data_IF_100268098461
#
_entry.id   IF_100268098461
#
_cell.length_a   1.000
_cell.length_b   1.000
_cell.length_c   1.000
_cell.angle_alpha   90.00
_cell.angle_beta   90.00
_cell.angle_gamma   90.00
#
_symmetry.space_group_name_H-M   'P 1'
#
loop_
_entity.id
_entity.type
_entity.pdbx_description
1 polymer ?
#
# COMPACT_ATOMS: atom_id res chain seq x y z
N UNK A 1 -0.32 -28.36 -39.74
CA UNK A 1 -0.92 -28.12 -38.25
C UNK A 1 -0.83 -26.92 -37.96
N UNK A 2 -2.25 -25.96 -37.87
CA UNK A 2 -2.72 -25.24 -37.68
C UNK A 2 -2.97 -24.21 -36.35
N UNK A 3 -1.95 -23.33 -35.84
CA UNK A 3 -1.77 -21.90 -34.89
C UNK A 3 -2.97 -22.02 -33.76
N UNK A 4 -3.01 -23.09 -33.46
CA UNK A 4 -3.28 -22.80 -31.75
C UNK A 4 -1.98 -23.23 -31.22
N UNK A 5 -1.33 -21.64 -31.11
CA UNK A 5 -0.12 -21.64 -30.44
C UNK A 5 -0.63 -21.87 -29.10
N UNK A 6 0.21 -22.78 -28.48
CA UNK A 6 -0.17 -23.03 -26.78
C UNK A 6 -0.04 -21.78 -25.99
N UNK A 7 -1.20 -21.44 -25.79
CA UNK A 7 -1.34 -20.38 -24.93
C UNK A 7 -1.10 -20.99 -23.65
N UNK A 8 0.25 -19.60 -22.81
CA UNK A 8 0.67 -19.59 -21.76
C UNK A 8 -0.13 -19.73 -20.99
N UNK A 9 -0.12 -21.30 -19.96
CA UNK A 9 -1.10 -21.46 -18.91
C UNK A 9 -0.67 -20.80 -17.67
N UNK A 10 0.80 -20.32 -17.21
CA UNK A 10 0.92 -19.27 -16.41
C UNK A 10 0.25 -18.32 -17.03
N UNK A 11 -0.03 -17.46 -17.65
CA UNK A 11 -0.60 -16.50 -18.05
C UNK A 11 -1.95 -16.16 -18.07
N UNK A 12 -2.66 -17.04 -18.54
CA UNK A 12 -3.96 -17.39 -18.39
C UNK A 12 -4.71 -17.47 -17.00
N UNK A 13 -3.95 -18.02 -16.38
CA UNK A 13 -4.16 -18.42 -14.55
C UNK A 13 -4.11 -17.03 -14.19
N UNK A 14 -2.91 -16.22 -14.40
CA UNK A 14 -3.37 -15.04 -13.38
C UNK A 14 -4.15 -13.95 -14.28
N UNK A 15 -4.51 -14.29 -15.39
CA UNK A 15 -6.06 -12.95 -16.12
C UNK A 15 -7.13 -13.45 -15.46
N UNK A 16 -7.24 -14.89 -15.51
CA UNK A 16 -8.52 -15.50 -15.25
C UNK A 16 -9.23 -14.84 -13.29
N UNK A 17 -7.42 -14.85 -12.48
CA UNK A 17 -8.01 -14.57 -11.35
C UNK A 17 -8.23 -13.21 -11.64
N UNK A 18 -7.42 -12.66 -11.83
CA UNK A 18 -7.78 -10.97 -11.81
C UNK A 18 -9.47 -10.60 -12.71
N UNK A 19 -9.22 -11.38 -13.58
CA UNK A 19 -10.64 -11.47 -14.14
C UNK A 19 -11.90 -11.34 -12.86
N UNK A 20 -11.55 -12.40 -11.84
CA UNK A 20 -12.62 -13.22 -11.26
C UNK A 20 -13.02 -11.47 -10.25
N UNK A 21 -11.87 -12.08 -9.72
CA UNK A 21 -11.52 -10.33 -8.37
C UNK A 21 -12.02 -9.06 -8.86
N UNK A 22 -11.89 -8.41 -10.30
CA UNK A 22 -12.11 -7.18 -10.98
C UNK A 22 -13.52 -7.34 -11.38
N UNK A 23 -14.42 -8.65 -11.64
CA UNK A 23 -15.44 -8.49 -12.27
C UNK A 23 -15.55 -7.68 -13.68
N UNK A 24 -14.21 -8.44 -14.69
CA UNK A 24 -13.69 -8.07 -15.98
C UNK A 24 -13.62 -8.78 -16.68
N UNK A 25 -13.77 -8.92 -17.75
CA UNK A 25 -13.73 -9.94 -18.79
C UNK A 25 -11.80 -9.52 -19.46
N UNK A 26 -10.98 -10.05 -18.89
CA UNK A 26 -9.37 -9.99 -19.44
C UNK A 26 -9.17 -10.78 -20.04
N UNK A 27 -8.79 -10.59 -21.37
CA UNK A 27 -8.39 -11.38 -22.41
C UNK A 27 -7.25 -11.03 -23.00
N UNK A 28 -6.26 -11.74 -22.99
CA UNK A 28 -4.73 -11.42 -23.13
C UNK A 28 -4.42 -10.38 -24.50
N UNK A 29 -5.36 -10.87 -25.65
CA UNK A 29 -5.58 -10.19 -27.20
C UNK A 29 -6.03 -8.60 -26.71
N UNK A 30 -6.98 -8.43 -25.90
CA UNK A 30 -7.26 -7.12 -25.70
C UNK A 30 -6.41 -6.34 -25.24
N UNK A 31 -5.22 -6.91 -24.24
CA UNK A 31 -4.08 -6.27 -23.49
C UNK A 31 -2.97 -5.46 -24.39
N UNK A 32 -2.75 -4.23 -24.23
CA UNK A 32 -1.57 -3.40 -24.98
C UNK A 32 -0.49 -3.68 -25.41
N UNK A 33 -0.31 -3.90 -23.51
CA UNK A 33 1.38 -4.03 -23.06
C UNK A 33 1.18 -4.96 -22.28
N UNK A 34 1.82 -6.73 -23.07
CA UNK A 34 2.19 -7.84 -22.17
C UNK A 34 3.60 -7.86 -21.44
N UNK A 35 4.57 -6.69 -22.05
CA UNK A 35 5.82 -7.01 -21.08
C UNK A 35 5.81 -7.17 -19.70
N UNK A 36 4.82 -6.48 -18.43
CA UNK A 36 4.84 -6.85 -17.30
C UNK A 36 4.74 -8.55 -17.01
N UNK A 37 3.52 -8.91 -17.39
CA UNK A 37 3.23 -10.21 -17.10
C UNK A 37 4.16 -10.93 -17.68
N UNK A 38 4.69 -10.87 -19.20
CA UNK A 38 6.23 -11.80 -19.63
C UNK A 38 7.14 -11.60 -18.42
N UNK A 39 7.57 -10.24 -17.92
CA UNK A 39 8.73 -10.70 -16.84
C UNK A 39 8.36 -11.09 -15.76
N UNK A 40 6.49 -10.81 -15.03
CA UNK A 40 6.44 -11.53 -14.13
C UNK A 40 6.65 -13.29 -14.29
N UNK A 41 6.39 -13.96 -15.42
CA UNK A 41 6.34 -14.88 -15.56
C UNK A 41 7.96 -16.20 -15.97
N UNK A 42 8.68 -14.74 -16.76
CA UNK A 42 10.25 -15.31 -17.19
C UNK A 42 11.52 -14.88 -16.73
N UNK A 43 10.80 -13.63 -16.03
CA UNK A 43 12.35 -13.56 -15.28
C UNK A 43 11.90 -13.56 -13.66
N UNK A 44 13.30 -12.85 -12.73
CA UNK A 44 13.01 -12.63 -11.37
C UNK A 44 12.25 -11.81 -10.76
N UNK A 45 11.50 -11.03 -11.70
CA UNK A 45 10.46 -9.89 -11.66
C UNK A 45 9.60 -10.73 -10.35
N UNK A 46 9.47 -10.05 -9.33
CA UNK A 46 8.31 -10.89 -8.15
C UNK A 46 6.94 -10.22 -8.07
N UNK A 47 6.46 -9.08 -8.39
CA UNK A 47 5.64 -8.18 -8.78
C UNK A 47 4.97 -8.00 -9.72
N UNK A 48 3.40 -8.31 -10.20
CA UNK A 48 2.76 -8.04 -11.17
C UNK A 48 1.15 -7.63 -10.52
N UNK A 49 0.96 -5.52 -11.14
CA UNK A 49 -0.21 -5.44 -10.56
C UNK A 49 -0.74 -5.27 -12.04
N UNK A 50 -1.81 -5.54 -11.27
CA UNK A 50 -3.22 -5.30 -12.71
C UNK A 50 -4.25 -4.01 -12.22
N UNK A 51 -4.15 -3.08 -12.47
CA UNK A 51 -5.24 -1.87 -12.18
C UNK A 51 -6.18 -1.81 -13.04
N UNK A 52 -7.42 -1.25 -12.17
CA UNK A 52 -7.94 -0.37 -13.18
C UNK A 52 -7.63 0.56 -13.16
N UNK A 53 -8.26 1.37 -14.63
CA UNK A 53 -8.26 2.64 -14.95
C UNK A 53 -9.05 3.11 -14.97
N UNK A 54 -9.47 4.60 -14.72
CA UNK A 54 -10.84 4.95 -14.86
C UNK A 54 -12.32 4.97 -16.54
N UNK A 55 -11.46 4.29 -17.37
CA UNK A 55 -11.89 4.52 -18.31
C UNK A 55 -12.43 2.79 -18.50
N UNK A 56 -12.48 2.04 -17.53
CA UNK A 56 -12.89 0.81 -17.43
C UNK A 56 -11.75 -0.13 -18.14
N UNK A 57 -10.51 0.85 -18.49
CA UNK A 57 -9.27 -0.10 -19.09
C UNK A 57 -8.57 -1.09 -17.95
N UNK A 58 -7.42 -1.44 -18.22
CA UNK A 58 -6.36 -2.15 -17.29
C UNK A 58 -5.04 -1.98 -17.45
N UNK A 59 -4.59 -1.58 -16.42
CA UNK A 59 -3.16 -1.47 -16.65
C UNK A 59 -2.18 -2.50 -15.56
N UNK A 60 -1.24 -2.77 -16.23
CA UNK A 60 -0.19 -3.74 -16.21
C UNK A 60 1.07 -3.47 -15.25
N UNK A 61 1.59 -3.22 -14.82
CA UNK A 61 3.10 -3.18 -13.78
C UNK A 61 3.57 -4.27 -13.09
N UNK A 62 5.14 -3.92 -13.56
CA UNK A 62 5.77 -4.88 -12.28
C UNK A 62 6.22 -3.79 -10.78
N UNK A 63 5.43 -2.98 -10.68
CA UNK A 63 5.91 -2.17 -9.60
C UNK A 63 4.45 -1.83 -8.66
N UNK A 64 4.63 -1.60 -7.76
CA UNK A 64 3.56 -0.87 -7.06
C UNK A 64 3.21 0.85 -7.31
N UNK A 65 2.29 1.01 -7.77
CA UNK A 65 1.72 1.96 -8.44
C UNK A 65 1.07 2.69 -6.82
N UNK A 66 1.92 4.56 -6.67
CA UNK A 66 0.57 4.91 -5.88
C UNK A 66 -0.82 4.94 -6.59
N UNK A 67 -1.70 3.85 -6.52
CA UNK A 67 -3.05 3.39 -6.73
C UNK A 67 -3.83 4.12 -6.10
N UNK A 68 -4.53 5.64 -6.57
CA UNK A 68 -5.88 5.97 -6.38
C UNK A 68 -7.01 5.13 -5.94
N UNK A 69 -8.06 5.45 -5.70
CA UNK A 69 -9.78 4.90 -5.22
C UNK A 69 -9.69 3.56 -6.27
N UNK A 70 -8.95 3.21 -6.77
CA UNK A 70 -9.45 1.93 -8.22
C UNK A 70 -9.01 1.14 -7.60
N UNK A 71 -10.02 -0.20 -7.96
CA UNK A 71 -9.63 -1.72 -7.69
C UNK A 71 -8.32 -1.89 -8.29
N UNK A 72 -7.66 -2.74 -7.88
CA UNK A 72 -6.48 -3.71 -8.27
C UNK A 72 -6.11 -4.92 -7.63
N UNK A 73 -5.26 -5.75 -8.00
CA UNK A 73 -4.95 -6.80 -8.33
C UNK A 73 -3.58 -7.21 -8.30
N UNK A 74 -3.24 -7.37 -6.73
CA UNK A 74 -1.24 -7.34 -7.18
C UNK A 74 -0.90 -8.84 -6.54
N UNK A 75 -0.49 -9.77 -8.07
CA UNK A 75 0.35 -10.88 -7.36
C UNK A 75 2.14 -10.66 -7.48
N UNK A 76 2.06 -11.47 -6.52
CA UNK A 76 3.54 -11.62 -5.79
C UNK A 76 4.16 -12.82 -5.49
N UNK A 77 5.58 -13.49 -6.15
CA UNK A 77 5.61 -14.62 -5.93
C UNK A 77 6.60 -14.38 -4.10
N UNK A 78 6.75 -15.67 -3.85
CA UNK A 78 7.58 -16.03 -2.77
C UNK A 78 9.02 -16.01 -2.49
N UNK A 79 9.05 -15.87 -3.98
CA UNK A 79 10.51 -15.92 -4.25
C UNK A 79 10.81 -15.69 -5.65
N UNK A 80 12.29 -14.98 -5.82
CA UNK A 80 12.61 -14.02 -7.12
C UNK A 80 13.01 -15.10 -8.00
N UNK A 81 12.04 -16.03 -8.80
CA UNK A 81 12.33 -17.02 -9.66
C UNK A 81 11.60 -17.05 -10.86
N UNK A 82 11.63 -17.63 -11.84
CA UNK A 82 10.91 -17.56 -12.95
C UNK A 82 9.96 -18.51 -12.97
N UNK A 83 8.68 -18.53 -13.08
CA UNK A 83 7.29 -19.16 -13.20
C UNK A 83 7.63 -20.45 -13.79
N UNK A 84 7.27 -21.86 -13.97
CA UNK A 84 7.09 -22.76 -14.53
C UNK A 84 5.87 -23.63 -14.50
N UNK A 85 5.34 -24.28 -15.66
CA UNK A 85 4.03 -24.85 -15.27
C UNK A 85 3.88 -25.96 -14.03
N UNK A 86 4.48 -26.40 -13.55
CA UNK A 86 4.47 -26.93 -12.14
C UNK A 86 4.63 -26.18 -10.82
N UNK A 87 5.23 -25.02 -10.44
CA UNK A 87 4.98 -23.72 -9.77
C UNK A 87 4.09 -22.78 -9.49
N UNK A 88 3.69 -22.27 -10.66
CA UNK A 88 2.79 -20.90 -11.02
C UNK A 88 1.75 -20.75 -9.46
N UNK A 89 1.03 -21.65 -9.78
CA UNK A 89 0.10 -21.99 -8.52
C UNK A 89 0.64 -21.86 -6.96
N UNK A 90 1.77 -22.50 -6.93
CA UNK A 90 2.35 -22.77 -5.27
C UNK A 90 3.16 -21.59 -4.97
N UNK A 91 3.79 -20.90 -5.89
CA UNK A 91 4.67 -19.63 -5.56
C UNK A 91 4.11 -18.63 -5.63
N UNK A 92 2.99 -18.04 -6.52
CA UNK A 92 2.23 -16.94 -6.39
C UNK A 92 1.16 -16.74 -5.44
N UNK A 93 1.09 -15.82 -4.73
CA UNK A 93 0.05 -15.13 -4.06
C UNK A 93 -0.83 -13.97 -4.65
N UNK A 94 -1.70 -13.81 -4.15
CA UNK A 94 -2.66 -12.65 -4.93
C UNK A 94 -3.10 -11.78 -3.35
N UNK A 95 -3.40 -10.74 -4.00
CA UNK A 95 -4.00 -9.55 -2.53
C UNK A 95 -4.83 -8.86 -3.94
N UNK A 96 -5.88 -8.78 -3.52
CA UNK A 96 -6.95 -7.48 -3.84
C UNK A 96 -7.04 -6.49 -3.10
N UNK A 97 -6.37 -4.99 -3.78
CA UNK A 97 -6.98 -3.97 -2.90
C UNK A 97 -7.60 -3.03 -3.41
N UNK A 98 -8.26 -2.42 -3.06
CA UNK A 98 -9.61 -1.32 -3.10
C UNK A 98 -10.31 -0.09 -2.25
N UNK A 99 -8.86 0.69 -2.68
CA UNK A 99 -8.84 2.29 -2.02
C UNK A 99 -7.66 2.50 -1.35
N UNK A 100 -7.10 3.41 -0.74
CA UNK A 100 -6.16 3.67 -0.21
C UNK A 100 -5.01 1.99 0.21
N UNK A 101 -3.95 2.45 0.22
CA UNK A 101 -2.96 1.33 0.56
C UNK A 101 -2.78 1.23 2.10
N UNK A 102 -3.05 2.06 2.78
CA UNK A 102 -2.74 2.15 4.00
C UNK A 102 -4.38 1.30 4.97
N UNK A 103 -5.20 2.01 4.74
CA UNK A 103 -6.40 1.44 5.24
C UNK A 103 -6.58 -0.31 4.47
N UNK A 104 -5.91 -0.35 3.16
CA UNK A 104 -6.42 -1.87 2.71
C UNK A 104 -5.33 -2.97 4.01
N UNK A 105 -4.05 -2.15 3.89
CA UNK A 105 -2.81 -2.68 5.06
C UNK A 105 -3.32 -2.95 6.64
N UNK A 106 -4.34 -1.90 6.87
CA UNK A 106 -4.56 -2.18 7.96
C UNK A 106 -5.94 -3.38 8.61
N UNK A 107 -6.61 -2.90 7.32
CA UNK A 107 -7.59 -4.06 7.30
C UNK A 107 -7.44 -5.70 7.34
N UNK A 108 -6.36 -5.88 6.54
CA UNK A 108 -5.53 -6.64 6.15
C UNK A 108 -4.76 -6.99 7.70
N UNK A 109 -4.08 -6.63 8.23
CA UNK A 109 -3.58 -6.77 9.14
C UNK A 109 -4.42 -7.43 10.54
N UNK A 110 -5.62 -6.38 10.83
CA UNK A 110 -6.75 -6.51 11.80
C UNK A 110 -7.31 -8.05 11.54
N UNK A 111 -7.73 -8.54 9.44
CA UNK A 111 -8.94 -9.22 9.88
C UNK A 111 -8.25 -10.33 9.40
N UNK A 112 -7.50 -10.62 8.92
CA UNK A 112 -6.80 -11.80 8.55
C UNK A 112 -5.39 -12.20 9.12
N UNK A 113 -4.29 -11.15 8.99
CA UNK A 113 -2.99 -11.84 10.07
C UNK A 113 -3.19 -11.99 11.30
N UNK A 114 -3.81 -10.93 12.33
CA UNK A 114 -3.80 -11.24 13.51
C UNK A 114 -4.92 -11.96 14.22
N UNK A 115 -5.84 -12.77 13.32
CA UNK A 115 -6.68 -13.45 13.82
C UNK A 115 -5.59 -14.61 13.85
N UNK A 116 -4.91 -15.24 12.63
CA UNK A 116 -4.34 -16.24 12.03
C UNK A 116 -2.96 -16.42 12.94
N UNK A 117 -2.14 -15.30 13.74
CA UNK A 117 -1.60 -15.22 14.44
C UNK A 117 -1.60 -15.61 15.51
N UNK A 118 -2.43 -15.09 16.17
CA UNK A 118 -3.56 -15.36 17.61
C UNK A 118 -3.81 -16.57 17.53
N UNK A 119 -4.21 -17.38 16.67
CA UNK A 119 -4.97 -18.55 16.87
C UNK A 119 -3.81 -19.98 16.71
N UNK A 120 -2.90 -19.60 15.45
CA UNK A 120 -1.57 -20.44 15.87
C UNK A 120 -0.61 -20.98 17.09
N UNK A 121 -0.75 -19.98 17.33
CA UNK A 121 0.27 -19.71 18.29
C UNK A 121 0.18 -19.63 20.35
N UNK A 122 0.31 -21.25 20.52
CA UNK A 122 0.34 -21.05 21.94
C UNK A 122 1.44 -21.21 22.53
N UNK A 123 2.78 -20.78 21.64
CA UNK A 123 4.02 -20.69 22.17
C UNK A 123 4.63 -19.44 22.84
N UNK A 124 5.56 -18.92 23.37
CA UNK A 124 5.96 -18.09 24.34
C UNK A 124 6.49 -16.55 23.33
N UNK A 125 7.24 -17.09 22.31
CA UNK A 125 7.93 -15.88 21.30
C UNK A 125 6.95 -15.17 20.79
N UNK A 126 5.82 -16.03 20.77
CA UNK A 126 4.72 -14.68 19.88
C UNK A 126 3.86 -13.76 20.62
N UNK A 127 4.28 -14.06 22.03
CA UNK A 127 3.60 -12.44 22.10
C UNK A 127 4.50 -11.63 21.93
N UNK A 128 5.70 -11.74 21.84
CA UNK A 128 6.22 -10.05 21.01
C UNK A 128 5.79 -10.15 19.42
N UNK A 129 5.59 -10.86 18.63
CA UNK A 129 5.04 -10.77 17.84
C UNK A 129 3.83 -9.95 17.71
N UNK A 130 3.03 -10.33 18.66
CA UNK A 130 1.11 -9.83 18.59
C UNK A 130 1.49 -8.52 18.82
N UNK A 131 2.61 -8.07 20.17
CA UNK A 131 2.76 -6.92 21.04
C UNK A 131 3.37 -5.65 19.90
N UNK A 132 3.80 -6.34 18.79
CA UNK A 132 4.74 -5.46 17.43
C UNK A 132 3.27 -4.87 16.47
N UNK A 133 2.26 -6.21 15.74
CA UNK A 133 1.56 -5.88 15.48
C UNK A 133 0.17 -5.44 16.16
N UNK A 134 -0.20 -5.07 17.26
CA UNK A 134 -0.75 -4.48 17.99
C UNK A 134 -0.26 -2.87 17.92
N UNK A 135 1.03 -2.70 18.05
CA UNK A 135 1.67 -1.70 17.96
C UNK A 135 1.12 -0.80 16.73
N UNK A 136 1.56 -1.50 15.71
CA UNK A 136 1.49 -1.07 14.21
C UNK A 136 -0.09 -1.32 13.88
N UNK A 137 -0.77 -1.51 13.97
CA UNK A 137 -2.26 -1.38 13.88
C UNK A 137 -3.34 -0.40 14.67
N UNK A 138 -2.04 0.09 15.63
CA UNK A 138 -2.57 1.34 16.03
C UNK A 138 -2.18 2.79 15.28
N UNK A 139 -0.77 2.32 14.92
CA UNK A 139 -0.10 3.63 14.40
C UNK A 139 -1.06 3.57 13.08
N UNK A 140 -1.25 2.88 12.35
CA UNK A 140 -2.03 2.71 11.28
C UNK A 140 -3.02 3.54 11.04
N UNK A 141 -3.83 2.58 12.39
CA UNK A 141 -5.28 3.45 12.61
C UNK A 141 -4.99 5.82 12.68
N UNK A 142 -4.34 5.28 13.46
CA UNK A 142 -4.10 6.75 14.01
C UNK A 142 -4.08 7.85 12.38
N UNK A 143 -3.33 7.16 11.27
CA UNK A 143 -3.09 7.23 10.49
C UNK A 143 -3.71 7.70 8.91
N UNK A 144 -4.78 6.41 9.24
CA UNK A 144 -6.22 5.90 8.96
C UNK A 144 -6.99 7.16 9.16
N UNK A 145 -7.37 7.40 10.08
CA UNK A 145 -8.23 8.28 11.02
C UNK A 145 -8.20 9.71 10.02
N UNK A 146 -6.88 10.26 10.40
CA UNK A 146 -6.14 11.71 9.82
C UNK A 146 -6.94 11.24 8.25
N UNK A 147 -6.54 10.84 7.73
CA UNK A 147 -6.99 10.82 6.13
C UNK A 147 -8.50 10.96 5.93
N UNK A 148 -9.18 10.59 6.57
CA UNK A 148 -10.81 10.69 6.40
C UNK A 148 -11.59 12.09 7.02
N UNK A 149 -10.81 12.64 7.47
CA UNK A 149 -11.36 13.89 7.82
C UNK A 149 -10.58 14.99 7.22
N UNK A 150 -10.93 14.83 5.76
CA UNK A 150 -10.45 16.13 4.91
C UNK A 150 -11.84 16.87 4.62
N UNK A 151 -13.65 16.36 5.73
CA UNK A 151 -14.52 16.84 5.17
C UNK A 151 -15.07 17.48 6.46
N UNK A 152 -14.22 17.49 7.78
CA UNK A 152 -15.27 18.33 8.76
C UNK A 152 -14.05 18.48 10.08
N UNK A 153 -13.55 19.80 10.16
CA UNK A 153 -13.28 19.92 11.21
C UNK A 153 -12.59 19.41 12.78
N UNK A 154 -11.58 18.34 12.67
CA UNK A 154 -10.86 18.33 13.38
C UNK A 154 -9.35 18.73 12.84
N UNK A 155 -8.02 19.19 13.61
CA UNK A 155 -6.93 19.27 13.67
C UNK A 155 -6.00 18.63 13.87
N UNK A 156 -5.40 17.85 13.35
CA UNK A 156 -4.79 16.61 13.58
C UNK A 156 -3.51 16.32 13.53
N UNK A 157 -2.60 17.33 13.94
CA UNK A 157 -1.72 17.97 13.51
C UNK A 157 -0.87 19.52 14.57
N UNK A 158 -0.27 19.52 15.29
CA UNK A 158 0.71 20.72 15.80
C UNK A 158 1.01 21.67 14.90
N UNK A 159 1.71 21.43 13.75
CA UNK A 159 2.02 22.16 12.36
C UNK A 159 0.34 22.66 11.91
N UNK A 160 -0.44 21.74 11.64
CA UNK A 160 -1.38 22.30 10.30
C UNK A 160 -2.31 23.20 11.73
N UNK A 161 -2.49 22.80 13.18
CA UNK A 161 -3.04 23.78 14.17
C UNK A 161 -2.34 25.16 14.08
N UNK A 162 -1.18 25.29 13.90
CA UNK A 162 -0.49 26.70 13.63
C UNK A 162 -0.80 27.15 12.37
N UNK A 163 -0.77 26.27 11.29
CA UNK A 163 -0.96 27.29 10.08
C UNK A 163 -2.12 27.48 9.97
N UNK A 164 -3.38 26.44 10.51
CA UNK A 164 -4.80 26.77 10.47
C UNK A 164 -5.03 28.41 10.93
N UNK A 165 -4.41 28.55 12.46
CA UNK A 165 -4.38 29.73 13.34
C UNK A 165 -3.49 30.78 12.76
N UNK A 166 -2.55 30.71 12.08
CA UNK A 166 -1.59 31.69 11.14
C UNK A 166 -2.39 32.17 9.75
N UNK A 167 -3.43 31.01 9.54
CA UNK A 167 -4.03 31.90 8.29
C UNK A 167 -5.92 32.31 8.63
N UNK A 168 -5.88 32.52 9.87
CA UNK A 168 -7.21 33.16 10.51
C UNK A 168 -6.74 34.69 10.49
N UNK A 169 -7.72 35.61 10.83
CA UNK A 169 -7.31 36.77 11.52
C UNK A 169 -8.00 37.65 12.13
N UNK A 170 -9.14 36.42 13.19
CA UNK A 170 -10.13 36.78 14.20
C UNK A 170 -8.74 36.76 15.40
N UNK A 171 -9.69 38.07 16.59
CA UNK A 171 -8.99 38.10 18.03
C UNK A 171 -8.38 36.84 18.56
N UNK A 172 -9.48 35.70 18.10
CA UNK A 172 -8.79 34.84 19.02
C UNK A 172 -7.63 33.52 18.48
N UNK A 173 -7.36 33.88 16.98
CA UNK A 173 -6.15 33.39 16.23
C UNK A 173 -4.90 34.56 16.26
N UNK A 174 -5.35 35.27 16.69
CA UNK A 174 -4.02 36.34 17.14
C UNK A 174 -3.26 35.70 18.93
N UNK A 175 -4.21 35.66 19.81
CA UNK A 175 -3.70 35.20 21.07
C UNK A 175 -3.22 33.11 20.45
N UNK A 176 -3.49 32.64 20.00
CA UNK A 176 -3.33 31.50 19.08
C UNK A 176 -2.09 31.41 18.61
N UNK A 177 -1.96 32.55 17.90
CA UNK A 177 -0.25 32.72 17.20
C UNK A 177 0.85 32.93 18.37
N UNK A 178 0.32 34.21 19.22
CA UNK A 178 1.42 34.37 20.11
C UNK A 178 1.30 33.03 20.97
N UNK A 179 0.70 32.36 21.56
CA UNK A 179 1.00 30.91 22.21
C UNK A 179 1.80 30.00 21.63
N UNK A 180 1.40 29.79 19.83
CA UNK A 180 2.28 28.65 19.40
C UNK A 180 3.90 29.21 18.96
N UNK A 181 4.05 30.98 19.39
CA UNK A 181 5.62 31.06 18.60
C UNK A 181 6.49 30.73 19.10
N UNK A 182 6.80 30.39 20.68
CA UNK A 182 7.48 29.44 21.45
C UNK A 182 7.66 27.90 20.82
N UNK A 183 6.49 27.52 20.67
CA UNK A 183 6.74 25.91 20.08
C UNK A 183 7.23 25.85 18.53
N UNK A 184 7.00 26.75 17.47
CA UNK A 184 7.24 26.62 16.59
C UNK A 184 8.54 26.95 16.49
N UNK A 185 8.98 27.34 17.08
CA UNK A 185 10.81 28.09 16.91
C UNK A 185 11.30 26.66 17.64
N UNK A 186 10.77 25.93 18.71
CA UNK A 186 11.33 24.72 18.83
C UNK A 186 11.55 23.73 17.72
N UNK A 187 10.41 23.48 17.42
CA UNK A 187 9.91 22.27 16.06
C UNK A 187 10.79 22.68 14.57
N UNK A 188 11.18 24.29 14.16
CA UNK A 188 12.09 24.63 13.44
C UNK A 188 13.49 24.28 13.99
N UNK A 189 14.12 24.24 15.00
CA UNK A 189 15.12 23.82 15.94
C UNK A 189 15.55 22.48 15.53
N UNK A 190 14.51 21.44 15.95
CA UNK A 190 14.63 19.95 15.99
C UNK A 190 14.55 19.51 14.68
N UNK A 191 14.20 19.84 13.56
CA UNK A 191 14.32 19.62 12.15
C UNK A 191 15.79 20.04 11.49
N UNK A 192 15.98 21.03 12.27
CA UNK A 192 17.81 21.39 11.63
C UNK A 192 18.61 20.61 12.50
N UNK A 193 18.49 20.57 13.66
CA UNK A 193 19.30 19.38 14.24
C UNK A 193 19.65 17.65 14.32
N UNK A 194 18.29 17.48 13.00
CA UNK A 194 18.33 15.94 12.57
C UNK A 194 18.91 16.16 11.34
N UNK A 195 19.40 17.05 11.03
CA UNK A 195 20.43 17.17 9.45
C UNK A 195 21.87 17.25 9.80
N UNK A 196 22.22 18.01 11.08
CA UNK A 196 23.54 18.38 11.62
C UNK A 196 24.68 16.94 12.50
N UNK A 197 23.34 16.40 13.07
CA UNK A 197 24.62 15.09 13.62
C UNK A 197 24.93 13.89 12.68
N UNK A 198 24.80 13.93 11.38
CA UNK A 198 25.42 13.01 9.89
C UNK A 198 26.73 13.38 9.34
N UNK A 199 26.89 14.52 10.05
CA UNK A 199 28.26 14.92 9.44
C UNK A 199 29.61 15.20 9.97
N UNK A 200 29.79 14.57 11.42
CA UNK A 200 30.93 14.73 12.41
C UNK A 200 30.82 12.70 12.77
N UNK A 201 31.56 11.65 11.75
CA UNK A 201 32.07 10.76 11.95
C UNK A 201 32.31 10.53 10.80
N UNK A 202 33.08 10.51 9.75
CA UNK A 202 34.23 9.88 9.05
C UNK A 202 35.46 10.36 9.15
#
# INVERSE_FOLDING_TARGET
MSREDERDVRRIYLLRVASHILGLNIVEEKLRHLQPIDAFCDTNVTLLTIALTEKRGIELSNAMKSGGNLPRVVFYKTRPMVLTTDNYKSIVNVMSMIGPSNEVFLKSVQNVFSKDISESLQTTTNKHLLSLVSELEENLLAIVDVGKEKGGGGVVSLLDEIRVWKSRTDNAAQQYRDAFEPIQLIIDTIDVSSVCCLKIYS
#
